data_IF_083337399146
#
_entry.id   IF_083337399146
#
_cell.length_a   1.000
_cell.length_b   1.000
_cell.length_c   1.000
_cell.angle_alpha   90.00
_cell.angle_beta   90.00
_cell.angle_gamma   90.00
#
_symmetry.space_group_name_H-M   'P 1'
#
loop_
_entity.id
_entity.type
_entity.pdbx_description
1 polymer ?
#
# COMPACT_ATOMS: atom_id res chain seq x y z
N UNK A 1 2.79 16.64 14.64
CA UNK A 1 2.62 15.77 13.82
C UNK A 1 2.14 16.23 12.43
N UNK A 2 2.64 15.83 11.09
CA UNK A 2 2.17 16.04 10.39
C UNK A 2 0.38 15.75 9.63
N UNK A 3 -0.43 16.59 9.72
CA UNK A 3 -1.61 15.88 8.93
C UNK A 3 -1.36 15.50 7.46
N UNK A 4 -2.00 14.04 7.57
CA UNK A 4 -1.98 13.12 6.51
C UNK A 4 -2.67 13.99 5.14
N UNK A 5 -1.78 13.82 4.14
CA UNK A 5 -2.28 14.32 2.52
C UNK A 5 -3.24 13.41 2.07
N UNK A 6 -3.08 12.10 2.44
CA UNK A 6 -4.24 11.01 2.03
C UNK A 6 -4.69 10.24 2.95
N UNK A 7 -6.18 10.12 3.05
CA UNK A 7 -6.92 9.07 3.86
C UNK A 7 -6.75 7.77 3.66
N UNK A 8 -6.61 7.31 2.24
CA UNK A 8 -6.28 6.11 1.85
C UNK A 8 -5.42 5.57 0.69
N UNK A 9 -4.00 5.61 0.91
CA UNK A 9 -3.32 5.19 -0.55
C UNK A 9 -3.49 3.76 -1.07
N UNK A 10 -3.65 3.38 -2.19
CA UNK A 10 -3.63 1.92 -2.75
C UNK A 10 -3.00 1.67 -3.13
N UNK A 11 -1.80 0.65 -3.17
CA UNK A 11 -0.34 0.72 -4.22
C UNK A 11 -0.54 -0.78 -5.18
N UNK A 12 -0.53 -0.68 -6.18
CA UNK A 12 -0.59 -2.21 -7.19
C UNK A 12 0.64 -2.17 -7.52
N UNK A 13 1.15 -3.34 -7.38
CA UNK A 13 2.65 -3.63 -7.00
C UNK A 13 3.23 -3.76 -6.03
N UNK A 14 3.80 -5.03 -5.16
CA UNK A 14 4.43 -4.79 -3.86
C UNK A 14 5.77 -5.39 -4.43
N UNK A 15 6.06 -5.09 -5.67
CA UNK A 15 7.56 -4.96 -5.93
C UNK A 15 8.67 -3.87 -5.20
N UNK A 16 9.74 -3.62 -5.27
CA UNK A 16 10.79 -2.50 -4.79
C UNK A 16 10.00 -1.40 -4.54
N UNK A 17 9.62 -0.68 -6.09
CA UNK A 17 8.82 0.29 -5.77
C UNK A 17 7.37 0.54 -4.98
N UNK A 18 6.86 -0.04 -5.16
CA UNK A 18 5.26 -0.32 -4.44
C UNK A 18 6.30 -0.42 -2.70
N UNK A 19 6.45 -1.26 -2.57
CA UNK A 19 7.18 -1.62 -1.23
C UNK A 19 7.69 -0.21 -0.44
N UNK A 20 9.00 0.06 -1.55
CA UNK A 20 9.78 1.71 -1.26
C UNK A 20 8.13 2.85 -0.80
N UNK A 21 7.54 2.75 -1.64
CA UNK A 21 6.18 3.83 -1.40
C UNK A 21 5.37 3.59 -0.05
N UNK A 22 5.56 2.21 0.19
CA UNK A 22 4.19 1.97 0.89
C UNK A 22 5.12 2.82 2.57
N UNK A 23 6.24 2.06 2.86
CA UNK A 23 7.72 2.43 3.95
C UNK A 23 7.50 3.62 4.11
N UNK A 24 7.73 4.57 2.91
CA UNK A 24 8.18 6.19 3.09
C UNK A 24 6.81 6.83 3.29
N UNK A 25 5.70 6.30 3.11
CA UNK A 25 4.06 6.62 3.33
C UNK A 25 4.08 6.32 5.20
N UNK A 26 4.05 5.42 5.15
CA UNK A 26 4.14 5.04 6.78
C UNK A 26 5.21 5.76 7.64
N UNK A 27 6.11 6.13 7.34
CA UNK A 27 6.99 6.44 7.85
C UNK A 27 6.99 7.77 7.76
N UNK A 28 6.42 8.58 6.80
CA UNK A 28 6.15 10.22 6.57
C UNK A 28 4.92 10.76 7.42
N UNK A 29 4.34 9.85 7.57
CA UNK A 29 2.47 9.31 7.74
C UNK A 29 1.75 10.69 6.75
N UNK A 30 2.52 10.49 5.97
CA UNK A 30 1.75 10.66 4.17
C UNK A 30 0.43 10.19 4.16
N UNK A 31 -0.50 8.93 4.60
CA UNK A 31 -0.93 8.62 4.51
C UNK A 31 -1.61 7.87 5.91
N UNK A 32 -3.19 7.86 6.23
CA UNK A 32 -3.72 7.60 7.24
C UNK A 32 -3.94 6.08 7.43
N UNK A 33 -4.33 5.58 5.62
CA UNK A 33 -4.38 4.22 5.46
C UNK A 33 -3.48 3.90 4.38
N UNK A 34 -2.70 2.47 4.46
CA UNK A 34 -2.26 2.07 3.25
C UNK A 34 -3.04 0.59 2.82
N UNK A 35 -3.07 0.60 1.55
CA UNK A 35 -3.77 -1.08 0.67
C UNK A 35 -2.42 -1.19 -0.32
N UNK A 36 -2.09 -2.46 -0.10
CA UNK A 36 -1.72 -3.21 -0.94
C UNK A 36 -2.25 -4.27 -1.92
N UNK A 37 -1.74 -4.41 -3.28
CA UNK A 37 -2.25 -5.61 -4.09
C UNK A 37 -1.01 -5.98 -4.81
N UNK A 38 -0.78 -6.90 -4.83
CA UNK A 38 0.71 -7.58 -5.78
C UNK A 38 -0.12 -8.92 -6.60
N UNK A 39 0.04 -9.20 -8.00
CA UNK A 39 -0.71 -10.04 -8.61
C UNK A 39 0.44 -11.87 -8.06
N UNK A 40 1.44 -11.31 -7.70
CA UNK A 40 2.13 -13.23 -7.09
C UNK A 40 1.65 -12.85 -5.23
N UNK A 41 1.64 -14.35 -5.46
CA UNK A 41 0.93 -14.87 -3.60
C UNK A 41 1.66 -14.77 -2.73
N UNK A 42 3.31 -14.79 -3.41
CA UNK A 42 4.48 -15.05 -2.58
C UNK A 42 5.03 -13.44 -2.48
N UNK A 43 4.69 -12.50 -3.30
CA UNK A 43 4.80 -11.11 -2.85
C UNK A 43 3.94 -10.73 -2.07
N UNK A 44 2.52 -11.48 -1.94
CA UNK A 44 1.49 -10.90 -0.73
C UNK A 44 1.70 -11.50 0.50
N UNK A 45 2.41 -11.85 0.60
CA UNK A 45 2.77 -12.92 1.56
C UNK A 45 3.91 -12.56 2.88
N UNK A 46 4.61 -12.07 1.68
CA UNK A 46 6.24 -11.35 2.15
C UNK A 46 5.45 -9.67 2.54
N UNK A 47 4.72 -8.79 1.53
CA UNK A 47 4.10 -7.88 1.87
C UNK A 47 3.53 -7.64 3.53
N UNK A 48 2.67 -8.91 3.48
CA UNK A 48 2.44 -8.93 5.33
C UNK A 48 3.43 -9.22 6.30
N UNK A 49 3.82 -9.89 5.74
CA UNK A 49 5.13 -10.23 6.83
C UNK A 49 5.86 -9.27 7.33
N UNK A 50 5.90 -8.07 6.02
CA UNK A 50 6.96 -6.73 6.34
C UNK A 50 5.88 -5.57 7.11
N UNK A 51 4.23 -6.08 7.05
CA UNK A 51 3.62 -4.98 7.63
C UNK A 51 3.67 -3.86 7.27
N UNK A 52 3.35 -3.89 5.81
CA UNK A 52 3.73 -3.30 4.57
C UNK A 52 2.03 -1.89 4.50
N UNK A 53 1.35 -2.46 5.31
CA UNK A 53 -0.14 -2.04 5.26
C UNK A 53 -1.03 -3.16 5.14
N UNK A 54 -2.34 -3.01 4.42
CA UNK A 54 -3.39 -3.57 4.79
C UNK A 54 -3.35 -4.05 2.97
N UNK A 55 -2.97 -5.70 3.32
CA UNK A 55 -2.47 -6.24 2.03
C UNK A 55 -3.68 -7.62 1.38
N UNK A 56 -4.43 -7.02 0.33
CA UNK A 56 -5.63 -7.43 -0.19
C UNK A 56 -5.44 -8.79 -1.33
N UNK A 57 -6.27 -9.54 -1.38
CA UNK A 57 -6.38 -10.66 -2.08
C UNK A 57 -6.21 -10.25 -4.01
N UNK A 58 -7.38 -9.27 -4.20
CA UNK A 58 -7.53 -8.50 -5.46
C UNK A 58 -6.90 -7.03 -5.21
N UNK A 59 -6.82 -6.49 -6.76
CA UNK A 59 -6.75 -5.39 -6.88
C UNK A 59 -7.96 -4.49 -6.61
N UNK A 60 -9.25 -5.00 -6.76
CA UNK A 60 -10.37 -4.52 -6.26
C UNK A 60 -10.42 -3.75 -5.04
N UNK A 61 -10.54 -5.07 -4.06
CA UNK A 61 -9.97 -4.54 -2.43
C UNK A 61 -9.06 -3.97 -2.22
N UNK A 62 -8.09 -3.59 -3.15
CA UNK A 62 -7.50 -2.91 -2.21
C UNK A 62 -7.62 -1.39 -2.77
N UNK A 63 -7.74 -0.49 -3.97
CA UNK A 63 -8.26 0.83 -4.53
C UNK A 63 -9.81 0.88 -3.96
N UNK A 64 -10.27 -0.04 -3.32
CA UNK A 64 -11.68 0.41 -2.60
C UNK A 64 -11.59 1.32 -1.53
N UNK A 65 -12.23 2.68 -2.16
CA UNK A 65 -12.09 4.00 -0.93
C UNK A 65 -10.42 4.61 -1.08
N UNK A 66 -10.02 4.30 -2.04
CA UNK A 66 -8.57 4.73 -2.02
C UNK A 66 -8.97 6.26 -2.79
N UNK A 67 -8.31 7.61 -1.94
CA UNK A 67 -8.01 8.83 -2.85
C UNK A 67 -6.79 9.20 -3.12
N UNK A 68 -6.16 7.91 -3.44
CA UNK A 68 -4.63 7.97 -4.47
C UNK A 68 -4.65 6.27 -4.75
N UNK A 69 -4.09 6.58 -6.02
CA UNK A 69 -3.54 5.15 -6.12
C UNK A 69 -2.50 5.08 -6.99
N UNK A 70 -1.28 4.52 -6.56
CA UNK A 70 -0.02 3.99 -7.78
C UNK A 70 0.24 2.56 -8.47
N UNK A 71 0.39 2.91 -9.28
CA UNK A 71 0.42 1.81 -10.60
C UNK A 71 2.03 1.81 -10.77
N UNK A 72 2.51 0.15 -9.76
CA UNK A 72 4.05 0.63 -9.84
C UNK A 72 4.64 -1.12 -10.11
#
# INVERSE_FOLDING_TARGET
MMTPIFERIAIIGAGLIGASIARAAKAEGAARAIALYDCSADVRARARALELGEVCDDAGGAVADADMVVLA
#
